data_IF_576137150985
#
_entry.id   IF_576137150985
#
_cell.length_a   1.000
_cell.length_b   1.000
_cell.length_c   1.000
_cell.angle_alpha   90.00
_cell.angle_beta   90.00
_cell.angle_gamma   90.00
#
_symmetry.space_group_name_H-M   'P 1'
#
loop_
_entity.id
_entity.type
_entity.pdbx_description
1 polymer ?
#
# COMPACT_ATOMS: atom_id res chain seq x y z
N UNK A 1 -5.65 -2.75 24.33
CA UNK A 1 -5.52 -2.00 23.23
C UNK A 1 -6.12 -2.78 21.75
N UNK A 2 -6.24 -1.79 20.83
CA UNK A 2 -6.74 -2.32 19.37
C UNK A 2 -5.38 -2.16 18.78
N UNK A 3 -5.41 -3.63 17.98
CA UNK A 3 -4.56 -4.14 17.61
C UNK A 3 -4.52 -3.91 15.81
N UNK A 4 -3.64 -4.08 14.90
CA UNK A 4 -3.90 -4.02 13.33
C UNK A 4 -4.55 -2.65 13.41
N UNK A 5 -3.94 -1.35 13.32
CA UNK A 5 -4.75 0.11 13.00
C UNK A 5 -3.93 0.96 12.54
N UNK A 6 -4.52 1.40 11.52
CA UNK A 6 -3.34 2.79 10.64
C UNK A 6 -3.65 4.00 10.95
N UNK A 7 -2.64 4.82 10.83
CA UNK A 7 -2.96 6.10 10.40
C UNK A 7 -2.50 6.61 9.10
N UNK A 8 -3.65 7.53 8.72
CA UNK A 8 -3.48 7.93 6.93
C UNK A 8 -3.23 9.33 7.10
N UNK A 9 -2.61 9.47 5.67
CA UNK A 9 -1.95 10.65 5.07
C UNK A 9 -3.08 11.93 4.63
N UNK A 10 -3.16 12.59 4.63
CA UNK A 10 -4.29 13.83 4.15
C UNK A 10 -3.82 14.01 2.94
N UNK A 11 -3.09 13.57 2.22
CA UNK A 11 -2.53 14.00 0.78
C UNK A 11 -2.97 12.66 -0.18
N UNK A 12 -3.70 11.53 0.40
CA UNK A 12 -3.91 10.44 0.34
C UNK A 12 -5.71 10.68 -0.35
N UNK A 13 -6.26 11.28 0.73
CA UNK A 13 -8.04 11.66 0.58
C UNK A 13 -7.92 12.64 -0.29
N UNK A 14 -6.85 13.76 -0.41
CA UNK A 14 -6.79 14.55 -1.81
C UNK A 14 -6.59 14.04 -3.07
N UNK A 15 -5.66 12.97 -3.25
CA UNK A 15 -5.56 12.29 -4.58
C UNK A 15 -6.81 11.53 -4.80
N UNK A 16 -7.32 10.76 -3.98
CA UNK A 16 -9.00 9.81 -4.42
C UNK A 16 -9.89 10.72 -4.51
N UNK A 17 -10.02 11.75 -3.80
CA UNK A 17 -11.17 12.20 -4.25
C UNK A 17 -10.91 13.27 -5.14
N UNK A 18 -9.28 14.02 -5.91
CA UNK A 18 -9.67 14.30 -7.16
C UNK A 18 -9.74 13.26 -8.30
N UNK A 19 -9.51 11.88 -7.89
CA UNK A 19 -9.37 10.65 -8.87
C UNK A 19 -11.32 10.51 -9.09
N UNK A 20 -11.69 10.82 -7.92
CA UNK A 20 -13.01 10.09 -7.89
C UNK A 20 -13.93 11.52 -8.82
N UNK A 21 -13.88 12.81 -8.88
CA UNK A 21 -14.06 13.61 -8.78
C UNK A 21 -14.16 14.37 -10.34
N UNK A 22 -12.71 14.28 -10.69
CA UNK A 22 -12.16 15.37 -12.01
C UNK A 22 -11.64 13.60 -12.66
N UNK A 23 -11.32 12.62 -12.59
CA UNK A 23 -10.66 11.50 -13.30
C UNK A 23 -9.59 11.57 -12.82
N UNK A 24 -8.49 10.57 -13.83
CA UNK A 24 -7.16 10.92 -13.59
C UNK A 24 -6.24 12.13 -13.81
N UNK A 25 -5.32 12.66 -13.44
CA UNK A 25 -4.28 13.73 -13.44
C UNK A 25 -3.08 13.12 -14.44
N UNK A 26 -3.07 13.31 -15.39
CA UNK A 26 -2.17 13.15 -15.98
C UNK A 26 -0.68 13.92 -16.31
N UNK A 27 -1.18 15.08 -15.20
CA UNK A 27 0.08 16.45 -14.61
C UNK A 27 1.55 15.22 -13.93
N UNK A 28 1.98 16.21 -13.37
CA UNK A 28 3.25 15.64 -13.41
C UNK A 28 3.91 16.49 -11.95
N UNK A 29 3.37 15.83 -10.80
CA UNK A 29 4.11 15.19 -9.18
C UNK A 29 5.77 15.27 -8.71
N UNK A 30 6.19 15.51 -7.89
CA UNK A 30 7.23 14.98 -7.81
C UNK A 30 8.00 14.12 -6.63
N UNK A 31 8.75 13.30 -6.79
CA UNK A 31 9.11 12.89 -5.70
C UNK A 31 10.54 13.53 -5.17
N UNK A 32 11.22 13.36 -4.00
CA UNK A 32 12.49 13.81 -3.44
C UNK A 32 13.25 12.51 -3.43
N UNK A 33 14.20 12.66 -4.45
CA UNK A 33 15.81 11.57 -4.41
C UNK A 33 16.84 11.92 -3.51
N UNK A 34 17.11 11.28 -2.28
CA UNK A 34 17.75 11.61 -1.79
C UNK A 34 19.48 11.09 -2.47
N UNK A 35 20.41 12.10 -2.74
CA UNK A 35 21.81 12.07 -3.13
C UNK A 35 22.95 12.25 -1.67
N UNK A 36 23.46 10.83 -1.20
CA UNK A 36 23.88 10.41 -0.11
C UNK A 36 25.56 10.99 -0.51
N UNK A 37 25.69 10.50 -1.68
CA UNK A 37 27.27 10.60 -2.30
C UNK A 37 27.61 12.48 -2.76
N UNK A 38 26.78 13.29 -2.78
CA UNK A 38 26.46 14.65 -3.22
C UNK A 38 25.95 15.19 -2.11
N UNK A 39 25.50 14.80 -0.84
CA UNK A 39 25.45 15.20 0.42
C UNK A 39 23.63 16.42 -0.12
N UNK A 40 23.21 16.05 -0.91
CA UNK A 40 21.64 16.73 -1.47
C UNK A 40 21.03 16.49 -1.65
N UNK A 41 19.28 16.78 -2.50
CA UNK A 41 18.50 16.06 -2.77
C UNK A 41 17.81 16.70 -4.10
N UNK A 42 17.59 16.17 -4.93
CA UNK A 42 17.06 16.28 -6.04
C UNK A 42 15.46 16.03 -6.74
N UNK A 43 14.02 16.55 -7.48
CA UNK A 43 12.98 16.40 -7.87
C UNK A 43 12.76 15.93 -8.83
N UNK A 44 12.47 14.47 -8.66
CA UNK A 44 12.39 13.23 -10.12
C UNK A 44 10.94 13.68 -10.40
N UNK A 45 10.30 13.91 -11.94
CA UNK A 45 8.50 13.52 -11.95
C UNK A 45 8.10 12.21 -11.91
N UNK A 46 7.15 12.22 -11.92
CA UNK A 46 6.48 11.05 -11.27
C UNK A 46 4.76 11.97 -11.64
N UNK A 47 4.12 10.38 -12.69
CA UNK A 47 2.76 10.88 -13.35
C UNK A 47 1.74 11.17 -11.95
N UNK A 48 0.86 12.13 -11.92
CA UNK A 48 -0.30 12.27 -10.49
C UNK A 48 -1.17 10.89 -11.21
N UNK A 49 -1.05 10.44 -11.91
CA UNK A 49 -2.33 9.68 -12.07
C UNK A 49 -2.04 8.33 -11.67
N UNK A 50 -0.76 7.83 -11.48
CA UNK A 50 -0.30 6.59 -10.79
C UNK A 50 0.38 6.75 -9.17
N UNK A 51 0.01 8.11 -9.26
CA UNK A 51 0.25 8.59 -7.59
C UNK A 51 -1.43 8.08 -6.92
N UNK A 52 -2.27 8.50 -7.82
CA UNK A 52 -3.79 8.75 -7.52
C UNK A 52 -4.33 7.17 -7.21
N UNK A 53 -3.91 6.34 -8.56
CA UNK A 53 -4.47 5.02 -8.54
C UNK A 53 -3.36 4.10 -7.45
N UNK A 54 -2.21 4.28 -7.31
CA UNK A 54 -1.78 3.32 -5.85
C UNK A 54 -2.30 3.79 -4.00
N UNK A 55 -2.77 5.10 -4.45
CA UNK A 55 -3.48 5.39 -3.51
C UNK A 55 -4.63 4.94 -2.98
N UNK A 56 -5.57 4.48 -4.66
CA UNK A 56 -6.44 3.94 -4.09
C UNK A 56 -6.72 1.92 -4.13
N UNK A 57 -5.06 1.79 -4.39
CA UNK A 57 -4.34 0.68 -3.94
C UNK A 57 -4.91 0.37 -2.24
N UNK A 58 -3.86 1.63 -1.65
CA UNK A 58 -3.64 1.65 -0.47
C UNK A 58 -4.99 1.40 0.14
N UNK A 59 -6.06 2.04 0.29
CA UNK A 59 -7.71 2.12 0.26
C UNK A 59 -8.03 0.76 0.34
N UNK A 60 -7.90 0.18 -0.72
CA UNK A 60 -8.54 -0.65 -0.74
C UNK A 60 -7.98 -2.08 0.10
N UNK A 61 -6.69 -2.03 0.61
CA UNK A 61 -5.79 -3.39 0.91
C UNK A 61 -6.19 -2.07 2.70
N UNK A 62 -6.22 -1.57 3.09
CA UNK A 62 -6.34 -1.05 4.33
C UNK A 62 -8.18 -1.36 4.65
N UNK A 63 -9.25 -0.90 4.00
CA UNK A 63 -10.19 -1.34 4.38
C UNK A 63 -10.79 -2.76 4.50
N UNK A 64 -10.09 -3.40 3.63
CA UNK A 64 -10.14 -4.95 3.83
C UNK A 64 -9.17 -5.35 4.90
N UNK A 65 -8.42 -5.21 5.46
CA UNK A 65 -7.10 -5.50 6.17
C UNK A 65 -6.89 -4.72 7.48
N UNK A 66 -7.56 -3.64 7.50
CA UNK A 66 -7.25 -2.88 9.05
C UNK A 66 -8.44 -3.04 10.13
N UNK A 67 -8.52 -3.36 11.28
CA UNK A 67 -9.46 -2.89 12.55
C UNK A 67 -9.89 -1.62 12.21
N UNK A 68 -8.70 -0.55 12.45
CA UNK A 68 -9.41 0.71 12.31
C UNK A 68 -8.80 1.21 11.22
N UNK A 69 -8.92 2.80 10.81
CA UNK A 69 -8.13 3.48 10.05
C UNK A 69 -8.24 5.21 10.60
N UNK A 70 -7.51 5.62 11.34
CA UNK A 70 -7.56 7.12 11.82
C UNK A 70 -7.15 8.22 10.53
N UNK A 71 -7.99 9.27 10.87
CA UNK A 71 -7.59 10.31 9.90
C UNK A 71 -7.79 11.27 10.55
N UNK A 72 -6.95 12.58 10.63
CA UNK A 72 -6.86 13.75 11.00
C UNK A 72 -8.92 14.42 10.48
N UNK A 73 -9.34 15.09 11.39
CA UNK A 73 -10.56 15.46 11.24
C UNK A 73 -10.61 16.74 10.28
N UNK A 74 -9.79 17.39 10.16
CA UNK A 74 -9.50 18.84 9.43
C UNK A 74 -9.48 18.49 8.17
N UNK A 75 -9.58 16.79 7.64
CA UNK A 75 -9.51 16.31 6.43
C UNK A 75 -10.82 15.32 5.99
N UNK A 76 -11.66 15.29 7.06
CA UNK A 76 -13.14 14.82 6.74
C UNK A 76 -14.10 15.10 5.71
N UNK A 77 -13.60 16.45 5.17
CA UNK A 77 -14.79 16.72 4.08
C UNK A 77 -14.08 15.78 3.00
N UNK A 78 -13.13 15.36 2.74
CA UNK A 78 -12.25 14.90 1.49
C UNK A 78 -13.26 13.54 2.11
N UNK A 79 -13.48 12.35 3.19
CA UNK A 79 -13.84 11.38 3.44
C UNK A 79 -15.44 11.49 2.69
N UNK A 80 -16.17 12.59 3.80
CA UNK A 80 -17.65 12.63 3.65
C UNK A 80 -18.07 12.86 2.10
N UNK A 81 -17.09 12.99 1.38
CA UNK A 81 -17.67 13.21 -0.07
C UNK A 81 -17.39 11.84 -0.64
N UNK A 82 -17.82 11.09 0.05
CA UNK A 82 -18.02 9.57 -0.33
C UNK A 82 -19.04 8.97 0.36
N UNK A 83 -20.55 8.77 -0.12
CA UNK A 83 -21.39 7.91 0.84
C UNK A 83 -21.46 6.70 1.14
N UNK A 84 -20.39 6.24 0.24
CA UNK A 84 -20.52 4.90 0.87
C UNK A 84 -19.52 4.31 2.24
N UNK A 85 -18.98 5.80 2.66
CA UNK A 85 -17.75 5.62 3.21
C UNK A 85 -18.83 5.85 4.71
N UNK A 86 -19.60 6.30 4.55
CA UNK A 86 -20.31 7.15 5.55
C UNK A 86 -21.06 5.82 6.89
N UNK A 87 -21.48 4.68 6.27
CA UNK A 87 -21.30 3.95 6.79
C UNK A 87 -20.49 2.77 7.71
N UNK A 88 -19.43 3.31 7.79
CA UNK A 88 -18.09 3.00 8.00
C UNK A 88 -17.49 4.14 9.35
N UNK A 89 -18.29 5.64 8.97
CA UNK A 89 -17.62 6.25 10.05
C UNK A 89 -17.81 5.96 11.72
N UNK A 90 -16.83 6.22 12.29
CA UNK A 90 -17.11 5.96 13.61
C UNK A 90 -17.08 4.04 14.25
N UNK A 91 -16.89 3.35 13.51
CA UNK A 91 -16.59 1.91 13.67
C UNK A 91 -15.16 1.86 13.30
N UNK A 92 -14.83 1.77 11.45
CA UNK A 92 -13.53 1.75 11.12
C UNK A 92 -12.64 2.98 10.53
N UNK A 93 -13.73 3.56 9.83
CA UNK A 93 -12.98 5.43 10.18
C UNK A 93 -13.33 5.92 11.34
N UNK A 94 -12.15 6.30 12.05
CA UNK A 94 -11.85 7.51 13.65
C UNK A 94 -11.74 8.82 12.86
N UNK A 95 -12.19 9.38 12.62
CA UNK A 95 -11.80 10.78 12.83
C UNK A 95 -11.08 11.21 13.94
N UNK A 96 -9.99 11.40 13.99
CA UNK A 96 -9.30 12.55 15.38
C UNK A 96 -8.47 14.00 15.34
N UNK A 97 -8.66 14.46 16.49
CA UNK A 97 -8.47 16.02 15.91
C UNK A 97 -7.15 16.16 17.07
N UNK A 98 -5.97 15.70 16.37
CA UNK A 98 -4.80 16.08 17.22
C UNK A 98 -3.96 17.51 17.10
N UNK A 99 -3.87 18.30 17.75
CA UNK A 99 -3.43 19.46 17.65
C UNK A 99 -1.86 19.09 17.56
N UNK A 100 -1.36 19.91 16.39
CA UNK A 100 0.04 20.11 15.77
C UNK A 100 0.85 20.45 17.20
N UNK A 101 0.50 21.10 18.13
CA UNK A 101 1.53 21.67 18.85
C UNK A 101 1.55 20.61 20.29
N UNK A 102 0.51 19.34 19.83
CA UNK A 102 0.74 17.82 21.22
C UNK A 102 2.44 18.26 21.72
N UNK A 103 2.35 18.10 22.55
CA UNK A 103 4.21 17.62 22.95
C UNK A 103 4.89 16.47 22.57
N UNK A 104 3.81 15.64 23.10
CA UNK A 104 4.64 13.99 22.59
C UNK A 104 4.47 14.06 20.99
N UNK A 105 3.56 14.51 19.92
CA UNK A 105 3.82 14.59 18.91
C UNK A 105 4.77 15.38 18.06
N UNK A 106 5.01 16.78 18.93
CA UNK A 106 5.75 17.62 18.39
C UNK A 106 7.32 16.83 18.86
N UNK A 107 7.39 16.15 19.78
CA UNK A 107 8.82 15.04 20.09
C UNK A 107 9.11 14.28 19.31
N UNK A 108 8.26 13.57 18.97
CA UNK A 108 8.48 12.47 17.95
C UNK A 108 8.34 12.87 16.49
N UNK A 109 7.77 14.15 16.11
CA UNK A 109 8.13 14.56 14.75
C UNK A 109 9.72 15.20 14.89
N UNK A 110 10.21 16.21 16.12
CA UNK A 110 11.51 16.33 15.67
C UNK A 110 12.30 15.33 15.25
N UNK A 111 12.40 14.30 16.36
CA UNK A 111 12.82 13.02 16.15
C UNK A 111 13.01 12.47 14.64
N UNK A 112 11.88 12.43 13.69
CA UNK A 112 11.12 12.18 12.55
C UNK A 112 12.21 12.56 11.91
N UNK A 113 12.44 14.22 11.66
CA UNK A 113 12.89 15.27 10.98
C UNK A 113 14.69 14.91 11.46
N UNK A 114 15.08 14.00 12.39
CA UNK A 114 16.61 14.60 12.11
C UNK A 114 16.79 12.85 11.57
N UNK A 115 15.84 12.10 11.49
CA UNK A 115 15.99 10.93 10.70
C UNK A 115 15.90 11.30 8.89
N UNK A 116 14.82 11.84 8.90
CA UNK A 116 14.56 12.24 7.08
C UNK A 116 15.31 13.15 6.84
N UNK A 117 16.04 14.23 7.24
CA UNK A 117 16.83 15.18 6.54
C UNK A 117 18.09 14.36 7.22
N UNK A 118 18.56 13.81 6.14
CA UNK A 118 19.84 12.63 6.02
C UNK A 118 21.23 14.20 5.34
N UNK A 119 20.56 14.58 4.42
CA UNK A 119 21.71 15.74 3.88
C UNK A 119 21.62 16.90 4.63
N UNK A 120 22.54 17.97 4.35
CA UNK A 120 23.22 18.81 4.89
C UNK A 120 22.59 20.18 4.58
N UNK A 121 22.01 19.63 2.90
CA UNK A 121 21.20 20.67 2.00
C UNK A 121 19.66 20.57 2.91
N UNK A 122 19.51 19.46 3.13
CA UNK A 122 17.95 19.11 3.54
C UNK A 122 17.73 19.75 5.35
N UNK A 123 18.99 19.70 6.01
CA UNK A 123 18.86 20.09 7.46
C UNK A 123 18.77 21.53 6.87
N UNK A 124 19.44 22.14 6.19
CA UNK A 124 19.49 23.60 5.88
C UNK A 124 17.92 23.95 5.33
N UNK A 125 17.32 23.62 4.28
CA UNK A 125 16.30 23.72 4.00
C UNK A 125 14.80 23.88 5.15
N UNK A 126 15.20 22.42 6.13
CA UNK A 126 14.45 22.36 6.96
C UNK A 126 14.40 23.72 7.94
N UNK A 127 15.48 24.25 8.49
CA UNK A 127 15.69 25.22 9.29
C UNK A 127 15.31 26.64 8.45
N UNK A 128 15.53 26.54 7.50
CA UNK A 128 14.97 27.92 6.27
C UNK A 128 13.86 27.96 6.81
N UNK A 129 12.65 26.69 6.72
CA UNK A 129 11.48 26.80 6.65
C UNK A 129 10.97 26.74 8.16
N UNK A 130 11.45 26.88 9.12
CA UNK A 130 11.05 26.67 10.25
C UNK A 130 11.33 27.86 11.01
N UNK A 131 12.28 29.11 10.67
CA UNK A 131 12.78 30.23 10.89
C UNK A 131 11.92 31.08 10.18
N UNK A 132 12.13 31.16 8.55
CA UNK A 132 10.76 31.35 7.69
C UNK A 132 9.30 31.51 8.32
N UNK A 133 8.72 30.24 8.69
CA UNK A 133 7.43 29.95 9.09
C UNK A 133 7.29 31.08 10.58
N UNK A 134 8.46 30.78 11.35
CA UNK A 134 8.33 31.70 12.63
C UNK A 134 8.07 32.82 12.43
N UNK A 135 9.16 33.21 11.62
CA UNK A 135 9.11 35.20 11.21
C UNK A 135 7.79 35.70 10.44
N UNK A 136 7.33 35.01 9.44
CA UNK A 136 6.70 35.45 8.51
C UNK A 136 5.29 34.33 8.07
N UNK A 137 4.77 33.30 9.07
CA UNK A 137 4.19 32.19 8.79
C UNK A 137 4.66 31.65 7.37
N UNK A 138 5.42 31.93 6.28
CA UNK A 138 6.03 31.48 4.92
C UNK A 138 6.86 30.32 5.24
N UNK A 139 7.09 29.76 4.40
CA UNK A 139 8.23 28.54 3.89
C UNK A 139 8.61 28.76 3.30
N UNK A 140 10.40 29.06 2.76
CA UNK A 140 10.78 29.42 1.37
C UNK A 140 10.63 28.44 0.68
N UNK A 141 10.72 27.15 1.10
CA UNK A 141 11.46 26.02 0.70
C UNK A 141 9.84 25.41 1.11
N UNK A 142 8.91 25.16 0.32
CA UNK A 142 7.00 25.11 0.53
C UNK A 142 7.18 23.50 0.52
N UNK A 143 7.55 23.26 -0.80
CA UNK A 143 6.93 21.68 -1.17
C UNK A 143 7.98 20.95 -0.52
N UNK A 144 8.90 21.17 -0.43
CA UNK A 144 9.88 20.39 0.48
C UNK A 144 9.69 20.09 2.11
N UNK A 145 9.01 21.12 2.03
CA UNK A 145 8.24 21.03 3.89
C UNK A 145 7.50 20.57 4.18
N UNK A 146 6.47 20.65 2.58
CA UNK A 146 5.12 19.74 2.97
C UNK A 146 5.49 18.22 2.84
N UNK A 147 6.67 17.65 1.83
CA UNK A 147 7.02 16.51 1.99
C UNK A 147 7.84 15.57 3.25
N UNK A 148 8.53 16.92 3.80
CA UNK A 148 9.56 16.14 4.99
C UNK A 148 8.53 16.81 6.38
N UNK A 149 9.16 17.80 6.11
CA UNK A 149 7.78 17.97 7.93
C UNK A 149 6.37 18.02 7.60
N UNK A 150 5.97 17.23 6.58
CA UNK A 150 4.92 16.66 6.71
C UNK A 150 4.65 15.13 6.87
N UNK A 151 5.42 14.24 6.28
CA UNK A 151 5.76 13.07 6.57
C UNK A 151 6.25 12.85 7.98
N UNK A 152 7.08 13.71 8.53
CA UNK A 152 7.37 13.57 10.09
C UNK A 152 6.41 14.11 10.87
N UNK A 153 5.50 15.03 10.53
CA UNK A 153 4.45 15.26 11.06
C UNK A 153 3.10 13.87 11.46
N UNK A 154 3.00 13.43 10.27
CA UNK A 154 2.23 11.99 10.23
C UNK A 154 2.64 11.01 10.77
N UNK A 155 4.33 10.87 11.55
CA UNK A 155 5.00 9.73 11.65
C UNK A 155 4.46 10.31 13.09
N UNK A 156 4.73 11.39 13.86
CA UNK A 156 4.57 11.78 15.18
C UNK A 156 2.73 11.49 15.41
N UNK A 157 2.18 11.45 14.63
CA UNK A 157 0.65 11.33 15.09
C UNK A 157 0.54 9.93 15.19
N UNK A 158 0.95 9.31 14.11
CA UNK A 158 0.83 7.93 13.85
C UNK A 158 1.56 7.18 15.17
N UNK A 159 2.18 7.63 15.71
CA UNK A 159 3.27 6.96 16.94
C UNK A 159 2.53 7.44 18.38
N UNK A 160 2.15 8.78 18.34
CA UNK A 160 0.75 8.93 19.05
C UNK A 160 -0.47 8.07 18.96
N UNK A 161 -0.71 7.54 18.49
CA UNK A 161 -2.22 6.56 18.55
C UNK A 161 -1.59 5.20 18.41
N UNK A 162 -0.30 5.44 18.36
CA UNK A 162 0.21 3.61 18.15
C UNK A 162 -0.50 2.94 16.85
N UNK A 163 -0.61 3.37 15.97
CA UNK A 163 -1.06 3.18 14.28
C UNK A 163 0.06 3.17 13.42
N UNK A 164 -0.04 2.45 12.23
CA UNK A 164 0.91 2.30 11.33
C UNK A 164 0.61 3.38 10.66
N UNK A 165 1.31 4.01 10.28
CA UNK A 165 1.58 5.33 9.14
C UNK A 165 1.28 5.06 7.72
N UNK A 166 0.49 5.25 7.16
CA UNK A 166 0.07 4.95 5.89
C UNK A 166 0.48 6.27 5.10
N UNK A 167 1.52 6.22 4.49
CA UNK A 167 2.03 7.17 3.85
C UNK A 167 1.51 7.77 2.87
N UNK A 168 1.31 8.91 1.67
CA UNK A 168 1.04 9.22 0.57
C UNK A 168 2.46 8.76 -0.23
N UNK A 169 1.70 8.14 -1.63
CA UNK A 169 2.86 7.35 -2.19
C UNK A 169 3.73 8.58 -2.31
N UNK A 170 4.01 9.57 -2.79
CA UNK A 170 5.62 11.02 -2.53
C UNK A 170 5.93 10.58 -1.37
N UNK A 171 5.41 11.09 -0.24
CA UNK A 171 5.84 10.32 1.14
C UNK A 171 6.48 9.03 1.55
N UNK A 172 6.00 8.15 0.93
CA UNK A 172 6.71 6.62 0.68
C UNK A 172 7.38 6.49 0.49
N UNK A 173 7.53 7.08 -1.02
CA UNK A 173 9.14 7.43 -1.34
C UNK A 173 10.63 7.97 -0.80
N UNK A 174 10.11 8.63 0.14
CA UNK A 174 11.10 9.41 0.74
C UNK A 174 11.15 8.18 2.15
N UNK A 175 10.30 8.14 2.58
CA UNK A 175 10.30 7.11 3.43
C UNK A 175 11.60 5.88 3.45
N UNK A 176 11.11 4.98 1.99
CA UNK A 176 12.01 4.23 2.06
C UNK A 176 13.34 4.09 1.68
N UNK A 177 13.85 5.74 1.05
CA UNK A 177 15.51 6.14 0.94
C UNK A 177 16.15 5.99 2.73
N UNK A 178 15.25 6.71 3.79
CA UNK A 178 15.87 6.59 4.74
C UNK A 178 16.08 5.01 5.65
N UNK A 179 17.35 4.56 6.16
CA UNK A 179 17.25 3.70 6.56
C UNK A 179 17.13 4.12 8.05
N UNK A 180 16.38 3.35 9.12
CA UNK A 180 16.45 4.29 10.40
C UNK A 180 14.97 4.50 11.35
N UNK A 181 13.93 4.39 10.54
CA UNK A 181 12.59 4.36 10.92
C UNK A 181 12.49 2.26 11.10
N UNK A 182 12.39 2.53 12.58
CA UNK A 182 11.63 1.37 12.94
C UNK A 182 10.69 1.76 12.93
N UNK A 183 9.41 2.16 11.88
CA UNK A 183 7.80 1.77 12.36
C UNK A 183 7.80 0.41 13.81
N UNK A 184 6.79 0.84 14.60
CA UNK A 184 5.99 -0.04 15.45
C UNK A 184 5.58 -1.06 14.11
N UNK A 185 6.24 -2.33 14.67
CA UNK A 185 5.89 -3.76 13.78
C UNK A 185 5.01 -3.91 13.22
N UNK A 186 4.55 -3.70 11.86
CA UNK A 186 2.94 -3.90 11.16
C UNK A 186 2.98 -5.18 10.93
N UNK A 187 2.34 -5.54 11.24
CA UNK A 187 1.90 -7.20 11.40
C UNK A 187 1.52 -7.35 9.67
N UNK A 188 0.37 -6.25 9.58
CA UNK A 188 -0.33 -6.18 8.32
C UNK A 188 0.35 -6.16 6.79
N UNK A 189 1.30 -5.02 7.07
CA UNK A 189 2.55 -5.22 6.09
C UNK A 189 3.33 -6.07 6.05
N UNK A 190 3.87 -6.67 7.33
CA UNK A 190 4.38 -8.00 6.92
C UNK A 190 3.71 -8.92 6.18
N UNK A 191 2.82 -9.33 6.48
CA UNK A 191 2.18 -10.40 5.86
C UNK A 191 2.07 -10.40 4.54
N UNK A 192 1.80 -8.77 4.41
CA UNK A 192 1.17 -8.58 2.14
C UNK A 192 2.56 -8.59 1.64
N UNK A 193 4.14 -8.12 2.47
CA UNK A 193 4.87 -8.50 1.82
C UNK A 193 5.55 -10.06 1.33
N UNK A 194 4.98 -10.83 2.73
CA UNK A 194 5.32 -12.34 2.64
C UNK A 194 4.38 -12.62 1.55
N UNK A 195 3.03 -12.35 1.22
CA UNK A 195 2.15 -13.07 0.23
C UNK A 195 2.88 -12.26 -1.29
N UNK A 196 3.24 -11.11 -1.27
CA UNK A 196 3.84 -10.69 -2.61
C UNK A 196 5.68 -11.24 -3.13
N UNK A 197 6.16 -11.54 -1.86
CA UNK A 197 7.25 -12.19 -1.90
C UNK A 197 7.08 -14.08 -2.32
N UNK A 198 5.88 -14.82 -2.26
CA UNK A 198 5.92 -15.89 -2.37
C UNK A 198 4.69 -15.96 -3.95
N UNK A 199 4.36 -14.81 -3.94
CA UNK A 199 3.72 -14.80 -5.28
C UNK A 199 4.81 -14.28 -6.43
N UNK A 200 5.58 -13.80 -5.87
CA UNK A 200 6.98 -13.45 -7.12
C UNK A 200 7.80 -14.87 -7.56
N UNK A 201 7.69 -15.49 -6.25
CA UNK A 201 8.12 -17.22 -6.15
C UNK A 201 8.11 -17.94 -7.40
N UNK A 202 6.27 -17.81 -7.09
CA UNK A 202 5.42 -18.61 -7.82
C UNK A 202 5.59 -18.35 -9.55
N UNK A 203 5.36 -16.84 -9.91
CA UNK A 203 5.45 -16.75 -11.31
C UNK A 203 6.82 -16.12 -11.93
N UNK A 204 7.99 -16.15 -11.12
CA UNK A 204 9.03 -16.67 -11.95
C UNK A 204 9.32 -17.41 -12.26
N UNK A 205 9.13 -18.33 -11.51
CA UNK A 205 9.14 -20.20 -11.82
C UNK A 205 8.36 -20.29 -13.20
N UNK A 206 7.49 -20.04 -13.28
CA UNK A 206 6.79 -20.11 -14.60
C UNK A 206 7.11 -19.33 -15.47
N UNK A 207 8.24 -18.40 -15.68
CA UNK A 207 8.44 -17.84 -16.92
C UNK A 207 9.68 -18.55 -17.59
N UNK A 208 9.10 -19.13 -18.88
CA UNK A 208 11.11 -19.73 -19.63
C UNK A 208 12.19 -18.92 -19.71
N UNK A 209 13.42 -19.37 -19.47
CA UNK A 209 14.48 -18.67 -19.70
C UNK A 209 14.55 -18.27 -20.81
N UNK A 210 14.98 -16.56 -20.88
CA UNK A 210 15.39 -15.65 -22.02
C UNK A 210 14.05 -15.13 -22.30
N UNK A 211 12.94 -15.48 -21.72
CA UNK A 211 11.30 -14.37 -21.67
C UNK A 211 11.06 -13.14 -20.19
N UNK A 212 12.17 -13.32 -19.51
CA UNK A 212 12.37 -12.38 -17.99
C UNK A 212 11.86 -11.32 -18.26
N UNK A 213 11.92 -10.52 -19.26
CA UNK A 213 11.63 -9.04 -19.47
C UNK A 213 10.45 -8.55 -19.35
N UNK A 214 9.12 -9.77 -19.59
CA UNK A 214 7.54 -9.24 -19.22
C UNK A 214 7.14 -9.80 -17.34
N UNK A 215 8.29 -9.47 -16.57
CA UNK A 215 7.90 -9.47 -15.51
C UNK A 215 6.70 -8.46 -15.22
N UNK A 216 5.58 -8.94 -14.41
CA UNK A 216 4.30 -8.80 -14.76
C UNK A 216 3.28 -8.85 -13.45
N UNK A 217 4.18 -8.07 -11.79
CA UNK A 217 2.48 -7.97 -10.76
C UNK A 217 2.47 -7.18 -10.75
N UNK A 218 0.50 -7.15 -11.36
CA UNK A 218 0.27 -5.59 -12.01
C UNK A 218 -0.26 -5.35 -10.70
N UNK A 219 -0.60 -6.15 -10.07
CA UNK A 219 -1.60 -6.01 -8.39
C UNK A 219 -1.50 -6.55 -7.41
N UNK A 220 -2.26 -5.64 -6.16
CA UNK A 220 -1.97 -6.52 -4.92
C UNK A 220 -2.83 -7.62 -5.30
N UNK A 221 -2.90 -8.78 -4.45
CA UNK A 221 -4.21 -9.63 -4.89
C UNK A 221 -5.63 -9.12 -4.40
N UNK A 222 -5.83 -8.34 -3.44
CA UNK A 222 -7.05 -7.94 -2.31
C UNK A 222 -7.32 -6.83 -3.51
N UNK A 223 -6.63 -5.82 -4.09
CA UNK A 223 -7.10 -5.29 -4.82
C UNK A 223 -8.03 -5.43 -5.96
N UNK A 224 -7.09 -6.85 -6.89
CA UNK A 224 -7.51 -7.16 -7.79
C UNK A 224 -8.61 -7.88 -7.77
N UNK A 225 -9.17 -8.67 -6.47
CA UNK A 225 -10.24 -9.52 -6.42
C UNK A 225 -11.13 -8.60 -5.53
N UNK A 226 -10.89 -7.27 -5.26
CA UNK A 226 -11.96 -6.04 -5.06
C UNK A 226 -12.31 -5.30 -6.28
N UNK A 227 -11.63 -5.12 -7.30
CA UNK A 227 -12.16 -4.20 -8.95
C UNK A 227 -12.80 -5.59 -9.55
N UNK A 228 -12.18 -7.31 -9.64
CA UNK A 228 -12.70 -7.35 -10.60
C UNK A 228 -13.99 -7.90 -9.71
N UNK A 229 -14.41 -7.86 -8.52
CA UNK A 229 -16.05 -8.17 -8.18
C UNK A 229 -17.29 -6.72 -8.31
N UNK A 230 -15.99 -5.85 -8.69
CA UNK A 230 -17.24 -4.50 -8.46
C UNK A 230 -17.86 -4.68 -10.27
N UNK A 231 -18.85 -3.63 -10.52
CA UNK A 231 -19.00 -3.39 -12.08
C UNK A 231 -19.04 -2.55 -12.59
N UNK A 232 -18.70 -1.26 -11.74
CA UNK A 232 -17.61 0.07 -12.01
C UNK A 232 -17.25 0.57 -11.40
N UNK A 233 -16.43 2.24 -11.58
CA UNK A 233 -15.38 2.37 -10.49
C UNK A 233 -15.78 3.04 -9.40
N UNK A 234 -17.31 3.95 -9.38
CA UNK A 234 -18.28 4.15 -7.65
C UNK A 234 -18.53 2.73 -7.22
N UNK A 235 -18.13 1.65 -7.63
CA UNK A 235 -19.17 0.38 -6.90
C UNK A 235 -17.09 0.29 -6.30
N UNK A 236 -16.34 -0.01 -6.45
CA UNK A 236 -14.79 -0.34 -5.94
C UNK A 236 -15.05 -0.41 -4.53
N UNK A 237 -15.63 1.13 -3.67
CA UNK A 237 -15.38 1.10 -2.05
C UNK A 237 -16.51 -0.09 -1.64
N UNK A 238 -17.58 0.20 -2.06
CA UNK A 238 -18.99 -0.66 -1.84
C UNK A 238 -17.76 -2.56 -1.98
N UNK A 239 -17.53 -2.87 -2.98
CA UNK A 239 -17.17 -3.71 -3.07
C UNK A 239 -15.77 -4.74 -1.87
N UNK A 240 -14.89 -3.01 -1.97
CA UNK A 240 -14.00 -3.39 -0.73
C UNK A 240 -14.56 -3.83 0.71
N UNK A 241 -15.54 -3.21 0.77
CA UNK A 241 -17.01 -3.62 2.15
C UNK A 241 -17.25 -4.42 2.26
N UNK A 242 -17.61 -5.49 0.89
CA UNK A 242 -17.98 -6.99 0.92
C UNK A 242 -17.04 -7.72 1.02
N UNK A 243 -15.91 -7.48 0.84
CA UNK A 243 -14.64 -8.45 0.78
C UNK A 243 -13.86 -8.17 2.08
N UNK A 244 -13.92 -6.62 2.57
CA UNK A 244 -13.73 -7.09 4.08
C UNK A 244 -14.31 -7.92 4.90
N UNK A 245 -15.61 -8.20 4.48
CA UNK A 245 -16.65 -9.14 5.59
C UNK A 245 -15.77 -10.80 4.92
N UNK A 246 -15.40 -10.94 4.18
CA UNK A 246 -14.96 -12.01 3.60
C UNK A 246 -13.47 -12.36 4.02
N UNK A 247 -12.98 -11.53 4.67
CA UNK A 247 -11.81 -11.50 4.94
C UNK A 247 -11.51 -11.16 6.34
N UNK A 248 -12.87 -11.25 7.04
CA UNK A 248 -12.56 -11.04 8.88
C UNK A 248 -12.45 -12.00 9.11
N UNK A 249 -11.76 -13.16 9.21
CA UNK A 249 -10.68 -14.79 10.42
C UNK A 249 -9.44 -14.14 9.69
N UNK A 250 -8.83 -13.55 8.49
CA UNK A 250 -7.63 -13.13 8.41
C UNK A 250 -7.11 -11.57 8.88
N UNK A 251 -8.16 -10.97 9.00
CA UNK A 251 -7.99 -9.54 9.80
C UNK A 251 -7.98 -10.08 11.65
N UNK A 252 -8.85 -10.59 11.91
CA UNK A 252 -9.08 -11.45 13.45
C UNK A 252 -7.20 -11.95 13.52
N UNK A 253 -6.82 -12.87 12.74
CA UNK A 253 -5.24 -13.63 12.90
C UNK A 253 -4.44 -12.54 12.46
N UNK A 254 -4.02 -11.42 11.84
CA UNK A 254 -3.33 -10.14 11.61
C UNK A 254 -3.23 -9.51 13.17
N UNK A 255 -4.62 -9.21 13.39
CA UNK A 255 -4.38 -8.54 14.79
C UNK A 255 -4.03 -9.53 15.91
N UNK A 256 -4.09 -10.61 16.01
CA UNK A 256 -3.58 -11.68 17.10
C UNK A 256 -2.10 -12.08 17.24
N UNK A 257 -1.54 -11.94 15.60
CA UNK A 257 -0.45 -11.87 15.65
C UNK A 257 0.58 -10.78 15.60
N UNK A 258 -0.29 -9.28 15.53
CA UNK A 258 0.17 -8.14 15.91
C UNK A 258 0.39 -8.04 17.18
N UNK A 259 -1.00 -8.86 18.20
CA UNK A 259 -0.67 -8.58 19.74
C UNK A 259 0.21 -9.52 20.15
N UNK A 260 0.78 -10.54 19.88
CA UNK A 260 1.88 -11.62 19.90
C UNK A 260 3.19 -10.81 19.68
N UNK A 261 3.52 -10.25 18.85
CA UNK A 261 4.67 -9.62 18.50
C UNK A 261 4.67 -8.48 19.77
N UNK A 262 3.55 -7.69 20.03
CA UNK A 262 3.32 -5.99 21.10
C UNK A 262 3.53 -6.97 22.63
N UNK A 263 3.69 -7.88 22.91
CA UNK A 263 3.34 -8.84 24.32
C UNK A 263 4.80 -9.77 24.43
N UNK A 264 5.69 -9.72 22.90
CA UNK A 264 6.86 -10.44 22.64
C UNK A 264 6.56 -11.58 23.65
N UNK A 265 5.35 -12.30 22.65
CA UNK A 265 5.16 -14.02 23.10
C UNK A 265 5.39 -15.01 22.71
N UNK A 266 6.84 -15.98 22.62
CA UNK A 266 7.25 -16.53 21.82
C UNK A 266 6.60 -17.83 21.54
N UNK A 267 5.79 -18.56 22.67
CA UNK A 267 4.84 -19.78 21.94
C UNK A 267 3.82 -18.79 21.10
N UNK A 268 3.09 -17.99 21.33
CA UNK A 268 1.99 -17.28 20.35
C UNK A 268 3.03 -17.05 18.60
N UNK A 269 3.61 -16.60 18.94
CA UNK A 269 4.58 -15.71 17.81
C UNK A 269 5.10 -17.11 16.63
N UNK A 270 5.42 -18.41 17.38
CA UNK A 270 5.90 -19.65 16.80
C UNK A 270 4.49 -20.41 15.80
N UNK A 271 3.61 -19.92 16.60
CA UNK A 271 1.98 -20.33 15.48
C UNK A 271 2.12 -19.73 14.63
N UNK A 272 2.50 -18.73 14.70
CA UNK A 272 2.11 -17.39 13.28
C UNK A 272 2.72 -18.03 12.46
N UNK A 273 4.30 -18.08 12.31
CA UNK A 273 4.68 -18.63 11.68
C UNK A 273 5.35 -19.96 11.44
N UNK A 274 4.73 -20.57 12.38
CA UNK A 274 4.69 -22.45 11.47
C UNK A 274 3.29 -22.32 10.72
N UNK A 275 2.45 -21.12 10.46
CA UNK A 275 1.28 -21.11 9.38
C UNK A 275 1.85 -20.66 7.99
N UNK A 276 2.49 -19.54 8.44
CA UNK A 276 3.33 -19.02 7.06
C UNK A 276 4.16 -19.97 6.76
N UNK A 277 5.06 -20.44 6.95
CA UNK A 277 5.98 -21.14 6.65
C UNK A 277 5.42 -22.73 5.82
N UNK A 278 4.12 -23.15 6.62
CA UNK A 278 3.57 -24.06 6.10
C UNK A 278 3.18 -24.15 4.94
N UNK A 279 2.05 -22.93 4.61
CA UNK A 279 2.01 -22.42 2.96
C UNK A 279 2.96 -21.82 2.15
N UNK A 280 4.11 -21.68 2.48
CA UNK A 280 5.42 -21.73 1.64
C UNK A 280 5.61 -23.07 1.19
N UNK A 281 5.91 -24.04 2.17
CA UNK A 281 5.92 -25.38 1.75
C UNK A 281 5.23 -25.97 0.80
N UNK A 282 3.22 -25.43 1.11
CA UNK A 282 2.93 -26.35 -0.03
C UNK A 282 2.82 -25.26 -1.19
N UNK A 283 3.32 -24.32 -1.22
CA UNK A 283 3.67 -23.47 -2.41
C UNK A 283 5.01 -24.08 -2.97
N UNK A 284 6.11 -24.36 -2.21
CA UNK A 284 6.87 -24.90 -3.07
C UNK A 284 6.76 -26.22 -3.72
N UNK A 285 5.84 -26.81 -2.99
CA UNK A 285 5.35 -28.34 -3.50
C UNK A 285 4.94 -28.34 -4.80
N UNK A 286 3.79 -27.28 -4.91
CA UNK A 286 3.30 -27.11 -5.98
C UNK A 286 4.30 -26.64 -7.12
N UNK A 287 5.13 -26.11 -7.23
CA UNK A 287 5.89 -25.15 -7.63
C UNK A 287 6.89 -26.82 -8.55
N UNK A 288 7.53 -27.80 -7.46
CA UNK A 288 8.57 -28.89 -8.04
C UNK A 288 8.04 -29.55 -8.37
N UNK A 289 6.34 -29.76 -7.86
CA UNK A 289 5.36 -30.78 -9.04
C UNK A 289 4.60 -30.44 -10.29
N UNK A 290 4.60 -31.75 -11.01
CA UNK A 290 3.27 -31.73 -11.98
C UNK A 290 2.08 -30.53 -11.87
N UNK A 291 1.52 -30.36 -10.40
CA UNK A 291 0.42 -29.28 -10.58
C UNK A 291 0.00 -28.16 -11.41
N UNK A 292 1.32 -27.78 -11.44
CA UNK A 292 1.19 -26.43 -12.71
C UNK A 292 0.68 -26.94 -14.00
N UNK A 293 -0.38 -26.03 -14.52
CA UNK A 293 -1.16 -26.38 -15.97
C UNK A 293 -0.53 -26.69 -16.52
N UNK A 294 -0.87 -27.57 -17.79
CA UNK A 294 -0.30 -27.72 -19.21
C UNK A 294 -0.47 -26.32 -19.80
N UNK A 295 1.06 -25.98 -20.56
CA UNK A 295 1.02 -24.87 -21.53
C UNK A 295 0.33 -25.48 -22.82
N UNK A 296 -0.72 -24.29 -23.07
CA UNK A 296 -1.59 -25.04 -24.21
C UNK A 296 -0.92 -23.56 -25.31
N UNK A 297 -0.66 -23.82 -26.60
CA UNK A 297 -0.11 -22.78 -27.82
C UNK A 297 -0.79 -22.79 -28.31
N UNK A 298 -1.67 -21.94 -28.74
CA UNK A 298 -2.73 -21.73 -29.75
C UNK A 298 -1.82 -21.21 -30.97
N UNK A 299 -2.43 -21.15 -32.19
CA UNK A 299 -2.33 -20.46 -33.05
C UNK A 299 -2.65 -19.71 -33.77
N UNK A 300 -2.69 -18.22 -32.56
CA UNK A 300 -2.65 -17.03 -32.99
C UNK A 300 -1.63 -16.59 -32.54
N UNK A 301 -0.76 -15.68 -33.64
CA UNK A 301 0.67 -15.07 -33.19
C UNK A 301 1.12 -14.54 -31.95
N UNK A 302 -0.01 -14.32 -31.05
CA UNK A 302 0.66 -13.93 -29.77
C UNK A 302 -0.43 -13.82 -28.64
N UNK A 303 -0.52 -14.94 -28.40
CA UNK A 303 -1.27 -15.55 -27.09
C UNK A 303 -0.83 -16.82 -26.64
N UNK A 304 0.21 -16.54 -25.78
CA UNK A 304 0.96 -17.79 -24.82
C UNK A 304 0.05 -17.40 -23.61
N UNK A 305 -1.01 -18.67 -22.94
CA UNK A 305 -1.36 -19.00 -21.78
C UNK A 305 -0.34 -19.50 -21.10
N UNK A 306 0.03 -18.43 -19.82
CA UNK A 306 1.04 -19.00 -18.89
C UNK A 306 0.51 -20.08 -18.23
N UNK A 307 0.99 -21.64 -17.78
CA UNK A 307 0.58 -22.05 -17.05
C UNK A 307 0.14 -21.64 -15.36
N UNK A 308 -1.74 -21.51 -15.34
CA UNK A 308 -1.80 -21.16 -13.99
C UNK A 308 -1.80 -22.20 -13.36
N UNK A 309 -1.38 -22.20 -11.93
CA UNK A 309 -1.47 -23.06 -11.01
C UNK A 309 -2.70 -23.69 -10.77
N UNK A 310 -3.07 -24.87 -10.78
CA UNK A 310 -4.26 -25.86 -10.37
C UNK A 310 -4.49 -25.29 -8.58
N UNK A 311 -5.65 -24.82 -8.72
CA UNK A 311 -6.12 -24.26 -7.51
C UNK A 311 -6.29 -25.62 -6.64
N UNK A 312 -5.19 -25.72 -5.31
CA UNK A 312 -5.11 -27.25 -4.52
C UNK A 312 -6.52 -27.48 -4.38
N UNK A 313 -6.84 -28.96 -3.85
CA UNK A 313 -8.02 -29.02 -3.65
C UNK A 313 -8.98 -28.74 -2.30
N UNK A 314 -10.16 -28.41 -2.77
CA UNK A 314 -10.83 -27.63 -1.71
C UNK A 314 -10.67 -27.70 -0.40
N UNK A 315 -10.51 -29.08 0.02
CA UNK A 315 -9.94 -29.68 1.46
C UNK A 315 -8.75 -28.91 2.19
N UNK A 316 -7.97 -27.94 1.19
CA UNK A 316 -6.86 -27.42 1.99
C UNK A 316 -7.01 -26.27 2.20
N UNK A 317 -8.36 -25.79 1.38
CA UNK A 317 -8.70 -24.28 1.75
C UNK A 317 -9.40 -23.95 2.66
N UNK A 318 -9.61 -24.84 4.00
CA UNK A 318 -10.06 -24.28 5.09
C UNK A 318 -9.21 -23.52 5.88
N UNK A 319 -9.91 -22.11 6.94
CA UNK A 319 -9.33 -21.43 7.45
C UNK A 319 -7.85 -20.46 6.82
N UNK A 320 -7.21 -20.26 7.92
CA UNK A 320 -6.38 -18.91 7.38
C UNK A 320 -5.55 -19.43 6.12
N UNK A 321 -4.67 -20.57 6.39
CA UNK A 321 -3.84 -21.12 5.60
C UNK A 321 -4.35 -21.25 3.90
N UNK A 322 -5.79 -21.54 4.10
CA UNK A 322 -6.19 -21.41 2.48
C UNK A 322 -6.55 -20.19 2.13
N UNK A 323 -7.15 -18.91 3.07
CA UNK A 323 -7.09 -18.20 2.19
C UNK A 323 -5.88 -17.62 1.85
N UNK A 324 -4.34 -17.62 2.80
CA UNK A 324 -3.27 -17.48 2.05
C UNK A 324 -2.83 -18.02 0.75
N UNK A 325 -3.16 -19.18 1.00
CA UNK A 325 -2.87 -19.84 -0.26
C UNK A 325 -3.67 -19.25 -1.59
N UNK A 326 -4.89 -18.74 -1.62
CA UNK A 326 -5.70 -17.91 -2.50
C UNK A 326 -5.06 -16.95 -2.90
N UNK A 327 -4.55 -15.96 -1.64
CA UNK A 327 -3.68 -14.79 -2.39
C UNK A 327 -2.84 -14.85 -2.61
N UNK A 328 -1.80 -15.88 -2.69
CA UNK A 328 -0.30 -16.39 -3.20
C UNK A 328 -0.60 -16.81 -4.63
N UNK A 329 -1.81 -17.30 -4.86
CA UNK A 329 -2.40 -18.28 -6.23
C UNK A 329 -2.80 -17.41 -6.93
N UNK A 330 -3.34 -16.17 -6.54
CA UNK A 330 -4.34 -15.51 -7.32
C UNK A 330 -3.90 -14.65 -8.47
N UNK A 331 -4.48 -14.32 -9.57
CA UNK A 331 -3.77 -13.69 -10.59
C UNK A 331 -3.11 -12.85 -10.80
N UNK A 332 -2.03 -12.33 -11.36
CA UNK A 332 -1.34 -11.24 -11.39
C UNK A 332 -1.45 -9.84 -11.88
N UNK A 333 -2.96 -9.99 -11.83
CA UNK A 333 -4.19 -8.70 -11.92
C UNK A 333 -3.81 -7.94 -13.10
N UNK A 334 -3.22 -8.25 -14.15
CA UNK A 334 -3.49 -7.64 -15.67
C UNK A 334 -5.01 -7.15 -16.38
N UNK A 335 -6.12 -7.90 -15.96
CA UNK A 335 -7.19 -8.10 -16.28
C UNK A 335 -8.07 -6.63 -15.32
N UNK A 336 -7.77 -6.87 -13.80
CA UNK A 336 -7.93 -5.79 -13.34
C UNK A 336 -7.51 -4.87 -13.40
N UNK A 337 -6.43 -4.49 -14.01
CA UNK A 337 -5.79 -2.94 -14.06
C UNK A 337 -6.63 -2.67 -15.55
N UNK A 338 -6.42 -3.48 -16.26
CA UNK A 338 -7.47 -3.26 -17.94
C UNK A 338 -8.79 -2.61 -17.50
N UNK A 339 -9.17 -3.29 -16.60
CA UNK A 339 -10.89 -3.60 -15.91
C UNK A 339 -11.14 -1.90 -15.36
N UNK A 340 -10.06 -1.53 -14.79
CA UNK A 340 -9.61 -0.08 -14.04
C UNK A 340 -9.64 0.81 -14.58
N UNK A 341 -8.42 0.80 -15.83
CA UNK A 341 -8.27 1.76 -16.59
C UNK A 341 -9.43 1.68 -17.72
N UNK A 342 -9.73 1.70 -18.18
CA UNK A 342 -11.41 1.22 -19.14
C UNK A 342 -12.20 1.85 -17.93
N UNK A 343 -12.63 1.94 -16.94
CA UNK A 343 -13.42 2.79 -16.35
C UNK A 343 -13.43 4.42 -16.03
N UNK A 344 -11.72 4.47 -15.87
CA UNK A 344 -10.95 5.49 -15.72
C UNK A 344 -10.56 6.71 -17.07
N UNK A 345 -11.43 5.79 -17.99
CA UNK A 345 -11.99 6.14 -19.79
C UNK A 345 -9.88 6.43 -19.92
N UNK A 346 -9.44 5.27 -19.88
CA UNK A 346 -7.75 5.43 -20.63
C UNK A 346 -7.49 4.08 -20.55
N UNK A 347 -8.16 3.26 -21.28
CA UNK A 347 -7.98 1.71 -21.65
C UNK A 347 -6.82 1.62 -22.66
N UNK A 348 -6.12 2.74 -23.24
CA UNK A 348 -4.92 2.25 -24.22
C UNK A 348 -4.45 3.23 -24.60
N UNK A 349 -3.34 3.46 -25.21
CA UNK A 349 -2.82 4.44 -25.45
C UNK A 349 -1.57 4.92 -24.56
N UNK A 350 -0.71 6.29 -25.01
CA UNK A 350 0.63 5.79 -23.93
C UNK A 350 0.13 6.39 -22.81
N UNK A 351 -1.05 6.99 -22.27
CA UNK A 351 -1.12 7.26 -20.78
C UNK A 351 -1.90 6.02 -19.83
N UNK A 352 -2.37 4.59 -20.49
CA UNK A 352 -2.43 3.47 -20.27
C UNK A 352 -1.17 2.92 -20.28
N UNK A 353 0.03 3.33 -21.22
CA UNK A 353 1.16 2.22 -20.99
C UNK A 353 2.20 3.16 -19.39
N UNK A 354 2.31 4.28 -19.46
CA UNK A 354 2.79 5.16 -18.71
C UNK A 354 2.26 4.79 -17.31
N UNK A 355 1.07 4.12 -17.00
CA UNK A 355 0.72 3.78 -15.64
C UNK A 355 0.73 1.85 -15.90
N UNK A 356 0.80 1.88 -16.60
CA UNK A 356 1.09 0.39 -16.51
C UNK A 356 2.70 -0.29 -16.57
N UNK A 357 3.28 0.79 -16.68
CA UNK A 357 5.08 0.97 -16.70
C UNK A 357 5.15 1.25 -15.37
N UNK A 358 4.54 2.11 -14.71
CA UNK A 358 4.56 2.33 -13.36
C UNK A 358 4.28 0.84 -12.08
N UNK A 359 3.24 0.13 -12.43
CA UNK A 359 2.97 -0.73 -11.66
C UNK A 359 3.79 -2.28 -12.38
N UNK A 360 4.39 -1.82 -13.30
CA UNK A 360 5.49 -3.58 -13.45
C UNK A 360 6.86 -3.49 -12.60
N UNK A 361 6.52 -4.58 -11.93
CA UNK A 361 7.95 -4.93 -10.94
C UNK A 361 8.61 -6.09 -12.16
#
# INVERSE_FOLDING_TARGET
MLYNTSFWDNWTFESLFDLYSKGPDFSNSKELKINKETNSYDWTEICTACVQIESLFHLINELVLREKIFYDHKFSAGWNSFESLDSLDGSLLISVDIPTYNPEVADSRNKALELLCVTDLMKKHQEENLEGYRKNKQSPHEYFGQVVWGAAGNLGRSSFLGAHYVAHPIRASLLEQVPLFEPHTDINSEVKEWIDNERMKMFTSLTPVGKMNNFQLVLPPIVAEVIESASKFSEIIPSAIETREKYTKIREWIGEYQTAVERENPASLSKFRKTLDSVAQDLEKMRKGTDMGNTKVGLSFISLDFPMPKMPDYRRYWGIRGALNKLSLNQKGDKSLTKLLDWLDCPKGTKSEKIREYFRF
#
